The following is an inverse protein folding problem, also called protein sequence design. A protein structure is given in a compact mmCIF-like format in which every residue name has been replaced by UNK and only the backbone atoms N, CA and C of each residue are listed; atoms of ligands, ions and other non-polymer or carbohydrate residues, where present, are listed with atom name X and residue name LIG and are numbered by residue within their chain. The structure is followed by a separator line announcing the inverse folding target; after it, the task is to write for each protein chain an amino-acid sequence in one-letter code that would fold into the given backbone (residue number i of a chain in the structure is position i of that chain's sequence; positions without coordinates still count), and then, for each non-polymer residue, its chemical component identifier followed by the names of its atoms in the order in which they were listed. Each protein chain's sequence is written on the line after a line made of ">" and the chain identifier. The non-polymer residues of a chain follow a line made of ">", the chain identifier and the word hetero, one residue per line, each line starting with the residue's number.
data_IF_066350214496
#
_entry.id   IF_066350214496
#
_cell.length_a   1.000
_cell.length_b   1.000
_cell.length_c   1.000
_cell.angle_alpha   90.00
_cell.angle_beta   90.00
_cell.angle_gamma   90.00
#
_symmetry.space_group_name_H-M   'P 1'
#
loop_
_entity.id
_entity.type
_entity.pdbx_description
1 polymer ?
#
# COMPACT_ATOMS: atom_id res chain seq x y z
N UNK A 1 -4.31 -7.17 1.79
CA UNK A 1 -4.03 -7.90 0.61
C UNK A 1 -4.49 -6.91 -0.40
N UNK A 2 -3.97 -7.46 -1.83
CA UNK A 2 -4.70 -6.89 -2.68
C UNK A 2 -4.45 -7.92 -4.16
N UNK A 3 -5.63 -7.96 -4.79
CA UNK A 3 -6.03 -8.68 -6.28
C UNK A 3 -6.35 -8.21 -7.09
N UNK A 4 -5.19 -7.66 -7.99
CA UNK A 4 -5.72 -7.58 -9.29
C UNK A 4 -6.04 -8.58 -10.51
N UNK A 5 -7.12 -8.48 -11.39
CA UNK A 5 -7.69 -9.00 -12.31
C UNK A 5 -6.96 -8.53 -13.76
N UNK A 6 -6.55 -8.33 -14.08
CA UNK A 6 -5.78 -7.50 -15.66
C UNK A 6 -6.99 -8.15 -16.91
N UNK A 7 -7.64 -9.10 -16.65
CA UNK A 7 -8.53 -8.88 -17.80
C UNK A 7 -9.81 -8.65 -17.46
N UNK A 8 -10.49 -8.57 -16.37
CA UNK A 8 -11.93 -7.92 -15.98
C UNK A 8 -11.56 -5.90 -15.61
N UNK A 9 -10.18 -6.20 -15.45
CA UNK A 9 -9.53 -4.38 -14.90
C UNK A 9 -10.16 -4.51 -14.09
N UNK A 10 -9.99 -4.94 -13.36
CA UNK A 10 -11.01 -4.69 -11.40
C UNK A 10 -9.69 -5.15 -10.42
N UNK A 11 -9.94 -4.39 -9.66
CA UNK A 11 -8.69 -4.99 -8.15
C UNK A 11 -9.91 -5.30 -6.59
N UNK A 12 -9.65 -5.72 -6.29
CA UNK A 12 -10.49 -6.22 -4.73
C UNK A 12 -9.00 -6.00 -3.63
N UNK A 13 -9.26 -5.28 -2.56
CA UNK A 13 -8.41 -4.97 -1.77
C UNK A 13 -9.13 -5.11 -0.30
N UNK A 14 -8.56 -6.44 0.37
CA UNK A 14 -9.10 -6.55 2.08
C UNK A 14 -7.64 -6.39 2.75
N UNK A 15 -8.49 -5.76 4.14
CA UNK A 15 -7.89 -5.29 5.20
C UNK A 15 -8.23 -5.77 6.31
N UNK A 16 -7.22 -6.26 7.47
CA UNK A 16 -7.66 -6.57 8.65
C UNK A 16 -6.53 -5.50 9.68
N UNK A 17 -7.00 -4.76 10.65
CA UNK A 17 -6.07 -4.05 11.63
C UNK A 17 -6.06 -2.63 10.85
N UNK A 18 -4.57 -1.99 11.15
CA UNK A 18 -4.66 -0.78 11.31
C UNK A 18 -3.91 -0.43 10.25
N UNK A 19 -3.12 -1.24 9.80
CA UNK A 19 -2.05 -1.16 8.61
C UNK A 19 -2.54 -0.53 7.36
N UNK A 20 -2.13 1.24 6.74
CA UNK A 20 -2.55 1.86 5.25
C UNK A 20 -2.36 0.68 4.04
N UNK A 21 -3.87 0.74 3.28
CA UNK A 21 -3.14 0.59 2.34
C UNK A 21 -3.65 1.71 1.34
N UNK A 22 -2.29 2.28 0.35
CA UNK A 22 -2.83 3.51 -0.52
C UNK A 22 -3.24 2.86 -2.15
N UNK A 23 -4.12 3.32 -2.88
CA UNK A 23 -4.60 2.83 -4.06
C UNK A 23 -4.44 3.62 -4.75
N UNK A 24 -3.89 3.87 -5.94
CA UNK A 24 -4.05 5.02 -7.49
C UNK A 24 -4.79 4.14 -8.69
N UNK A 25 -5.51 4.47 -8.94
CA UNK A 25 -6.44 4.07 -10.22
C UNK A 25 -6.46 5.24 -11.53
N UNK A 26 -5.85 4.93 -12.20
CA UNK A 26 -5.62 5.90 -13.72
C UNK A 26 -5.14 7.15 -13.31
N UNK A 27 -6.10 8.31 -13.67
CA UNK A 27 -5.71 9.25 -13.11
C UNK A 27 -6.49 10.48 -11.51
N UNK A 28 -7.55 9.16 -11.26
CA UNK A 28 -7.30 9.81 -10.02
C UNK A 28 -6.79 9.99 -9.17
N UNK A 29 -7.38 10.75 -7.83
CA UNK A 29 -5.83 10.70 -6.44
C UNK A 29 -5.83 10.12 -6.05
N UNK A 30 -5.01 9.08 -4.87
CA UNK A 30 -4.27 8.21 -3.78
C UNK A 30 -5.84 7.81 -3.43
N UNK A 31 -6.13 6.86 -3.08
CA UNK A 31 -7.35 6.49 -1.86
C UNK A 31 -6.01 6.06 -0.71
N UNK A 32 -6.48 6.38 -0.13
CA UNK A 32 -5.91 5.54 1.32
C UNK A 32 -6.99 5.09 2.17
N UNK A 33 -6.75 3.91 2.44
CA UNK A 33 -8.07 2.79 2.66
C UNK A 33 -6.79 2.20 4.49
N UNK A 34 -7.76 2.93 5.35
CA UNK A 34 -7.41 2.60 6.90
C UNK A 34 -8.20 2.69 7.37
N UNK A 35 -8.65 1.17 8.71
CA UNK A 35 -9.11 1.43 9.63
C UNK A 35 -9.07 2.27 10.65
N UNK A 36 -10.20 2.95 10.88
CA UNK A 36 -10.47 3.60 12.37
C UNK A 36 -9.80 2.85 13.62
N UNK A 37 -8.64 2.76 14.52
CA UNK A 37 -8.50 2.59 15.71
C UNK A 37 -9.49 2.67 16.95
N UNK A 38 -10.42 1.93 16.64
CA UNK A 38 -11.70 2.34 18.25
C UNK A 38 -10.69 2.46 19.47
N UNK A 39 -9.17 1.24 19.69
CA UNK A 39 -8.36 1.36 20.74
C UNK A 39 -7.08 0.97 20.38
N UNK A 40 -6.27 1.65 20.93
CA UNK A 40 -4.15 1.73 20.28
C UNK A 40 -4.02 0.64 20.85
N UNK A 41 -4.50 -0.34 21.49
CA UNK A 41 -3.60 -1.42 22.00
C UNK A 41 -4.34 -3.20 21.26
N UNK A 42 -5.45 -2.99 20.45
CA UNK A 42 -6.43 -4.36 20.09
C UNK A 42 -6.02 -3.86 18.50
N UNK A 43 -5.38 -4.77 18.03
CA UNK A 43 -5.30 -5.20 16.67
C UNK A 43 -5.91 -6.47 16.20
N UNK A 44 -6.86 -6.28 15.43
CA UNK A 44 -7.77 -7.76 14.94
C UNK A 44 -6.27 -8.96 13.69
N UNK A 45 -6.51 -9.64 13.99
CA UNK A 45 -5.09 -10.28 13.22
C UNK A 45 -6.31 -11.92 12.67
N UNK A 46 -6.04 -12.36 11.11
CA UNK A 46 -6.23 -13.55 11.18
C UNK A 46 -5.59 -14.33 12.02
N UNK A 47 -7.01 -15.05 12.78
CA UNK A 47 -7.14 -16.98 13.86
C UNK A 47 -7.22 -15.94 15.01
N UNK A 48 -7.14 -14.83 15.06
CA UNK A 48 -8.09 -14.05 16.54
C UNK A 48 -9.09 -15.06 17.07
N UNK A 49 -9.75 -14.85 18.17
CA UNK A 49 -11.01 -15.50 18.51
C UNK A 49 -12.48 -14.50 17.73
N UNK A 50 -11.84 -13.71 17.39
CA UNK A 50 -13.04 -12.61 16.81
C UNK A 50 -12.58 -11.66 15.81
N UNK A 51 -12.68 -12.59 14.64
CA UNK A 51 -12.27 -11.33 13.51
C UNK A 51 -13.35 -10.64 13.02
N UNK A 52 -13.89 -9.01 14.60
CA UNK A 52 -14.85 -8.02 13.99
C UNK A 52 -14.54 -7.64 13.10
N UNK A 53 -13.80 -7.01 11.86
CA UNK A 53 -14.22 -5.92 11.09
C UNK A 53 -12.61 -6.83 10.17
N UNK A 54 -13.19 -7.48 8.87
CA UNK A 54 -12.72 -7.92 7.71
C UNK A 54 -13.46 -6.94 6.85
N UNK A 55 -12.87 -6.51 6.26
CA UNK A 55 -13.20 -4.78 4.96
C UNK A 55 -12.75 -5.07 3.97
N UNK A 56 -13.29 -5.37 2.61
CA UNK A 56 -13.17 -5.42 1.16
C UNK A 56 -13.68 -4.70 0.52
N UNK A 57 -12.94 -4.03 -0.32
CA UNK A 57 -13.24 -2.55 -1.38
C UNK A 57 -12.88 -3.72 -2.92
N UNK A 58 -13.84 -3.14 -3.89
CA UNK A 58 -13.80 -3.78 -5.46
C UNK A 58 -13.58 -2.87 -6.38
N UNK A 59 -12.81 -2.10 -6.78
CA UNK A 59 -12.43 -1.05 -7.62
C UNK A 59 -12.35 -1.83 -9.09
N UNK A 60 -13.23 -0.87 -9.92
CA UNK A 60 -12.71 -0.81 -11.61
C UNK A 60 -11.79 0.51 -11.69
N UNK A 61 -10.82 -0.09 -12.69
CA UNK A 61 -9.66 0.90 -13.77
C UNK A 61 -9.85 0.63 -15.29
N UNK A 62 -9.58 1.59 -15.78
CA UNK A 62 -9.38 1.50 -16.94
C UNK A 62 -8.28 1.23 -17.83
N UNK A 63 -6.65 1.58 -17.91
CA UNK A 63 -6.02 1.60 -18.17
C UNK A 63 -4.52 1.38 -17.27
N UNK A 64 -4.94 2.11 -15.86
CA UNK A 64 -3.50 2.10 -14.75
C UNK A 64 -3.87 1.49 -13.34
N UNK A 65 -3.51 0.85 -12.44
CA UNK A 65 -3.33 0.04 -11.13
C UNK A 65 -2.13 0.57 -10.79
N UNK A 66 -1.82 0.90 -9.36
CA UNK A 66 -1.02 0.75 -8.57
C UNK A 66 -1.74 0.58 -7.06
N UNK A 67 -1.10 0.33 -6.52
CA UNK A 67 -1.00 -0.30 -4.94
C UNK A 67 0.23 -0.25 -3.98
N UNK A 68 -0.02 0.37 -2.78
CA UNK A 68 1.02 0.45 -1.91
C UNK A 68 0.59 -0.31 -0.38
N UNK A 69 1.41 -0.90 -0.06
CA UNK A 69 0.46 -1.85 0.95
C UNK A 69 1.74 -1.84 2.20
N UNK A 70 1.65 -1.04 3.30
CA UNK A 70 2.35 -0.67 4.56
C UNK A 70 1.81 -1.43 5.54
N UNK A 71 3.35 -1.32 6.72
CA UNK A 71 3.08 -2.09 8.24
C UNK A 71 2.36 -0.52 8.79
N UNK A 72 1.95 -0.05 9.24
CA UNK A 72 1.61 1.15 10.50
C UNK A 72 2.44 1.72 10.22
N UNK A 73 3.64 1.37 10.81
CA UNK A 73 4.87 2.04 11.31
C UNK A 73 5.65 3.03 9.92
N UNK A 74 5.81 2.25 8.80
CA UNK A 74 5.52 2.72 7.62
C UNK A 74 4.48 4.02 7.16
N UNK A 75 3.10 3.28 6.87
CA UNK A 75 2.06 4.09 6.93
C UNK A 75 1.89 5.13 7.02
N UNK A 76 2.41 5.62 8.40
CA UNK A 76 2.47 6.56 9.20
C UNK A 76 3.20 7.55 8.79
N UNK A 77 4.16 7.82 8.43
CA UNK A 77 5.47 8.03 8.06
C UNK A 77 5.20 9.01 6.37
N UNK A 78 4.07 8.55 5.79
CA UNK A 78 3.89 9.18 4.54
C UNK A 78 2.97 10.32 4.60
N UNK A 79 3.10 11.55 3.96
CA UNK A 79 2.67 12.74 3.98
C UNK A 79 1.45 12.77 2.82
N UNK A 80 0.21 12.31 2.95
CA UNK A 80 -1.41 12.35 2.61
C UNK A 80 -1.52 13.34 1.17
N UNK A 81 -1.05 14.37 1.44
CA UNK A 81 -0.73 15.84 0.50
C UNK A 81 0.27 15.40 -1.07
N UNK A 82 1.39 14.44 -0.68
CA UNK A 82 2.45 14.04 -1.39
C UNK A 82 2.29 12.12 -1.82
N UNK A 83 1.28 11.59 -1.72
CA UNK A 83 1.32 10.56 -2.32
C UNK A 83 0.94 10.18 -3.62
N UNK A 84 0.00 11.18 -4.34
CA UNK A 84 0.28 11.55 -5.66
C UNK A 84 1.89 11.52 -6.38
N UNK A 85 2.21 12.55 -5.72
CA UNK A 85 3.88 12.50 -6.34
C UNK A 85 4.31 11.23 -5.93
N UNK A 86 4.44 10.83 -5.31
CA UNK A 86 4.81 9.47 -4.81
C UNK A 86 4.88 8.33 -5.33
N UNK A 87 3.62 8.10 -6.01
CA UNK A 87 3.09 7.07 -6.45
C UNK A 87 3.70 6.89 -8.24
N UNK A 88 3.51 8.45 -8.46
CA UNK A 88 4.30 8.98 -9.69
C UNK A 88 5.67 8.67 -10.01
N UNK A 89 6.53 9.17 -8.89
CA UNK A 89 7.77 8.60 -8.65
C UNK A 89 8.00 7.31 -8.61
N UNK A 90 7.65 6.59 -8.00
CA UNK A 90 7.87 4.75 -7.69
C UNK A 90 7.66 4.39 -9.31
N UNK A 91 6.55 5.02 -9.77
CA UNK A 91 6.06 3.91 -10.99
C UNK A 91 7.69 4.13 -12.27
N UNK A 92 7.68 6.09 -12.60
CA UNK A 92 8.99 6.04 -13.48
C UNK A 92 10.10 5.74 -13.10
N UNK A 93 10.28 5.76 -11.49
CA UNK A 93 11.30 5.73 -11.44
C UNK A 93 11.80 3.51 -11.52
N UNK A 94 10.82 3.20 -10.78
CA UNK A 94 10.83 1.38 -10.77
C UNK A 94 10.49 0.81 -12.11
N UNK A 95 9.86 1.12 -13.07
CA UNK A 95 9.48 0.52 -14.19
C UNK A 95 10.67 0.85 -15.08
N UNK A 96 11.85 1.57 -15.45
CA UNK A 96 13.45 1.42 -15.88
C UNK A 96 14.36 0.07 -15.18
N UNK A 97 13.57 -0.91 -14.42
CA UNK A 97 14.24 -1.67 -13.60
C UNK A 97 13.82 -3.13 -14.29
N UNK A 98 14.68 -3.96 -14.38
CA UNK A 98 14.32 -5.34 -14.04
C UNK A 98 13.22 -5.99 -12.38
N UNK A 99 12.69 -6.42 -12.80
CA UNK A 99 11.77 -7.34 -11.64
C UNK A 99 12.96 -7.72 -10.80
N UNK A 100 13.91 -8.60 -10.74
CA UNK A 100 14.81 -8.84 -9.78
C UNK A 100 15.33 -7.61 -8.80
N UNK A 101 16.15 -6.33 -9.70
CA UNK A 101 16.22 -5.75 -9.28
C UNK A 101 15.94 -4.17 -8.53
N UNK A 102 14.12 -4.29 -9.00
CA UNK A 102 13.61 -3.25 -8.18
C UNK A 102 13.43 -3.23 -7.03
N UNK A 103 13.08 -4.56 -6.85
CA UNK A 103 12.79 -5.34 -4.90
C UNK A 103 14.07 -4.63 -4.12
N UNK A 104 15.26 -4.68 -4.45
CA UNK A 104 16.27 -4.72 -3.71
C UNK A 104 16.78 -3.39 -3.58
N UNK A 105 16.35 -2.01 -4.78
CA UNK A 105 16.38 -1.02 -4.97
C UNK A 105 15.50 -0.13 -4.25
N UNK A 106 14.18 -1.13 -4.16
CA UNK A 106 13.06 -0.65 -3.32
C UNK A 106 13.74 -0.34 -1.97
N UNK A 107 13.77 -1.33 -1.55
CA UNK A 107 14.11 -1.48 -0.31
C UNK A 107 15.29 -0.82 0.28
N UNK A 108 16.47 -0.52 -0.75
CA UNK A 108 17.44 0.48 -0.16
C UNK A 108 17.15 1.93 0.18
N UNK A 109 15.92 1.93 -0.66
CA UNK A 109 15.59 3.29 -0.78
C UNK A 109 14.54 4.30 0.50
N UNK A 110 13.66 2.73 0.96
CA UNK A 110 12.71 3.35 1.50
C UNK A 110 13.56 3.10 2.96
N UNK A 111 14.42 2.34 3.11
CA UNK A 111 15.66 2.39 4.24
C UNK A 111 16.45 3.69 4.79
N UNK A 112 16.53 4.26 3.93
CA UNK A 112 17.67 5.35 3.49
C UNK A 112 16.77 6.39 3.93
N UNK A 113 15.53 6.42 3.58
CA UNK A 113 14.67 7.69 3.63
C UNK A 113 13.54 7.98 4.62
N UNK A 114 13.02 6.61 5.04
CA UNK A 114 11.88 6.63 5.83
C UNK A 114 12.55 5.64 7.21
N UNK A 115 13.41 4.77 7.09
CA UNK A 115 14.11 3.69 7.84
C UNK A 115 14.28 4.67 9.47
N UNK A 116 14.53 6.06 8.96
CA UNK A 116 15.40 6.92 10.24
C UNK A 116 14.37 7.84 11.32
N UNK A 117 13.37 7.37 10.98
CA UNK A 117 12.30 8.58 11.33
C UNK A 117 11.60 7.64 12.81
N UNK A 118 11.33 6.88 12.70
CA UNK A 118 10.61 6.19 13.88
C UNK A 118 11.43 4.81 14.02
N UNK A 119 11.14 4.05 15.64
CA UNK A 119 11.77 3.19 15.96
C UNK A 119 10.75 1.63 15.64
N UNK A 120 10.02 1.80 15.18
CA UNK A 120 8.44 1.18 14.49
C UNK A 120 9.34 0.12 13.37
N UNK A 121 8.70 -0.87 13.33
CA UNK A 121 8.79 -1.76 12.30
C UNK A 121 8.27 -1.84 10.87
N UNK A 122 9.40 -1.47 9.72
CA UNK A 122 8.30 -1.04 9.07
C UNK A 122 8.72 -1.93 7.19
N UNK A 123 7.63 -2.30 6.90
CA UNK A 123 7.48 -2.88 5.89
C UNK A 123 6.64 -2.54 4.43
N UNK A 124 6.76 -2.43 3.53
CA UNK A 124 6.17 -2.21 2.36
C UNK A 124 6.28 -2.63 0.97
N UNK A 125 4.80 -3.27 0.02
CA UNK A 125 5.18 -3.55 -1.10
C UNK A 125 4.07 -2.99 -2.16
N UNK A 126 4.99 -2.45 -3.15
CA UNK A 126 4.39 -1.82 -4.12
C UNK A 126 4.08 -2.42 -5.29
N UNK A 127 3.40 -2.32 -5.90
CA UNK A 127 2.69 -3.03 -6.94
C UNK A 127 1.79 -2.37 -8.03
N UNK A 128 2.90 -2.49 -9.39
CA UNK A 128 2.00 -1.56 -10.19
C UNK A 128 1.27 -2.40 -11.47
N UNK A 129 0.75 -1.96 -12.51
CA UNK A 129 0.08 -2.39 -14.06
C UNK A 129 -0.12 -1.32 -14.81
N UNK A 130 0.43 -1.34 -16.17
CA UNK A 130 0.55 -0.49 -17.36
C UNK A 130 -0.36 -1.57 -18.53
#
# INVERSE_FOLDING_TARGET
>A
FALIDKLSKSICVGQIGDSPIFLKLDNDPVIEMRQEKEFSNITDSLGGKSIKTFITHNFQFKEFVSVLVTSDGMGDELNSSRLDSLFSYLCSKYQQFTPKSRSRRFTKEMKATIGKVNHDDKSAIFIWSI
#
